data_IF_577063802277
#
_entry.id   IF_577063802277
#
_cell.length_a   1.000
_cell.length_b   1.000
_cell.length_c   1.000
_cell.angle_alpha   90.00
_cell.angle_beta   90.00
_cell.angle_gamma   90.00
#
_symmetry.space_group_name_H-M   'P 1'
#
loop_
_entity.id
_entity.type
_entity.pdbx_description
1 polymer ?
#
# COMPACT_ATOMS: atom_id res chain seq x y z
N UNK A 1 -7.39 -6.92 17.99
CA UNK A 1 -6.81 -5.87 17.71
C UNK A 1 -8.48 -5.06 17.35
N UNK A 2 -8.69 -4.63 18.20
CA UNK A 2 -9.78 -3.80 18.29
C UNK A 2 -9.86 -2.55 16.80
N UNK A 3 -10.76 -2.10 16.50
CA UNK A 3 -10.55 -0.65 15.30
C UNK A 3 -9.56 0.58 15.87
N UNK A 4 -9.53 1.12 16.99
CA UNK A 4 -8.95 2.36 17.83
C UNK A 4 -7.79 1.30 17.05
N UNK A 5 -7.07 0.32 17.80
CA UNK A 5 -5.83 -0.25 18.09
C UNK A 5 -5.21 -0.31 15.97
N UNK A 6 -6.18 -0.77 15.49
CA UNK A 6 -5.86 -0.79 14.55
C UNK A 6 -5.49 0.80 13.58
N UNK A 7 -5.98 1.68 13.96
CA UNK A 7 -6.15 3.02 13.31
C UNK A 7 -4.71 3.57 13.73
N UNK A 8 -4.63 3.07 15.15
CA UNK A 8 -3.60 3.75 15.78
C UNK A 8 -2.25 3.24 15.72
N UNK A 9 -2.51 1.84 14.82
CA UNK A 9 -1.07 1.21 14.29
C UNK A 9 -0.70 1.66 13.01
N UNK A 10 -1.85 2.19 12.14
CA UNK A 10 -1.74 2.43 10.74
C UNK A 10 -1.41 4.29 10.75
N UNK A 11 -1.27 4.79 11.87
CA UNK A 11 -1.21 5.84 12.33
C UNK A 11 0.34 6.02 12.58
N UNK A 12 0.78 4.94 13.68
CA UNK A 12 2.41 5.00 13.77
C UNK A 12 2.84 4.58 12.58
N UNK A 13 2.59 3.59 11.41
CA UNK A 13 2.90 3.13 10.50
C UNK A 13 3.44 4.37 9.90
N UNK A 14 2.65 5.84 9.58
CA UNK A 14 1.91 6.69 8.48
C UNK A 14 3.05 8.01 9.16
N UNK A 15 3.71 8.28 10.21
CA UNK A 15 4.42 8.68 11.32
C UNK A 15 6.09 8.47 10.80
N UNK A 16 6.14 7.08 11.63
CA UNK A 16 7.39 6.16 11.08
C UNK A 16 8.23 6.26 9.56
N UNK A 17 7.27 6.15 8.68
CA UNK A 17 7.34 5.97 7.15
C UNK A 17 7.50 7.10 6.86
N UNK A 18 6.74 8.12 7.25
CA UNK A 18 7.11 9.80 6.72
C UNK A 18 8.79 10.43 7.35
N UNK A 19 9.17 9.82 8.71
CA UNK A 19 10.28 10.22 9.29
C UNK A 19 11.67 9.74 8.36
N UNK A 20 11.17 8.24 8.33
CA UNK A 20 11.90 7.33 7.59
C UNK A 20 12.42 7.84 6.12
N UNK A 21 11.30 8.17 5.31
CA UNK A 21 11.89 8.26 3.97
C UNK A 21 12.12 9.93 4.04
N UNK A 22 11.90 10.99 4.92
CA UNK A 22 12.55 12.03 5.37
C UNK A 22 13.90 12.07 5.07
N UNK A 23 14.46 10.99 6.19
CA UNK A 23 15.80 10.80 6.37
C UNK A 23 16.22 10.09 5.44
N UNK A 24 16.06 8.79 4.83
CA UNK A 24 16.62 7.82 4.06
C UNK A 24 16.28 7.79 2.68
N UNK A 25 15.18 8.81 2.38
CA UNK A 25 14.53 8.67 0.69
C UNK A 25 14.46 7.26 0.12
N UNK A 26 14.84 7.21 -0.97
CA UNK A 26 15.11 6.21 -2.17
C UNK A 26 16.04 4.82 -1.51
N UNK A 27 16.58 4.75 -0.33
CA UNK A 27 17.12 3.99 0.47
C UNK A 27 16.10 3.00 1.62
N UNK A 28 14.96 3.67 1.92
CA UNK A 28 13.97 3.42 2.61
C UNK A 28 13.24 2.57 1.44
N UNK A 29 12.57 3.27 0.74
CA UNK A 29 11.39 3.19 -0.67
C UNK A 29 11.23 4.17 -1.68
N UNK A 30 10.85 3.60 -2.54
CA UNK A 30 10.67 4.12 -3.69
C UNK A 30 9.34 5.15 -3.45
N UNK A 31 9.65 6.29 -4.41
CA UNK A 31 8.80 7.54 -4.25
C UNK A 31 7.62 6.87 -4.89
N UNK A 32 7.21 6.19 -5.55
CA UNK A 32 5.56 5.48 -5.72
C UNK A 32 5.44 4.27 -4.29
N UNK A 33 6.12 3.72 -4.20
CA UNK A 33 5.83 2.75 -2.84
C UNK A 33 5.49 3.82 -1.47
N UNK A 34 6.09 4.92 -1.35
CA UNK A 34 5.72 5.63 -0.44
C UNK A 34 4.40 6.46 -0.81
N UNK A 35 4.02 7.23 -1.91
CA UNK A 35 3.19 7.82 -2.24
C UNK A 35 1.74 7.05 -1.95
N UNK A 36 2.00 5.59 -2.66
CA UNK A 36 0.75 4.63 -2.44
C UNK A 36 0.11 3.93 -0.85
N UNK A 37 1.95 4.47 -0.12
CA UNK A 37 1.25 3.88 1.21
C UNK A 37 0.82 4.97 2.20
N UNK A 38 1.36 6.54 1.88
CA UNK A 38 0.67 7.27 2.44
C UNK A 38 -0.93 7.23 2.11
N UNK A 39 -1.30 7.09 0.54
CA UNK A 39 -2.22 7.01 0.14
C UNK A 39 -3.29 6.12 0.99
N UNK A 40 -2.71 4.73 0.82
CA UNK A 40 -3.34 3.72 1.40
C UNK A 40 -3.93 4.37 3.16
N UNK A 41 -2.88 4.64 3.52
CA UNK A 41 -3.09 5.00 5.14
C UNK A 41 -4.36 6.58 5.23
N UNK A 42 -4.25 7.16 4.31
CA UNK A 42 -5.26 8.48 3.68
C UNK A 42 -6.72 7.79 3.96
N UNK A 43 -6.81 6.69 2.59
CA UNK A 43 -7.99 6.34 2.45
C UNK A 43 -8.79 5.85 3.48
N UNK A 44 -8.03 4.72 4.07
CA UNK A 44 -8.49 4.06 5.29
C UNK A 44 -9.27 5.24 6.34
N UNK A 45 -8.10 6.33 6.98
CA UNK A 45 -9.12 7.17 7.70
C UNK A 45 -10.28 7.99 6.85
N UNK A 46 -9.92 8.31 5.57
CA UNK A 46 -11.49 8.77 4.87
C UNK A 46 -13.01 8.04 5.05
N UNK A 47 -12.13 6.89 5.10
CA UNK A 47 -13.47 5.58 4.55
C UNK A 47 -13.73 5.42 6.02
N UNK A 48 -13.47 5.14 6.90
CA UNK A 48 -13.63 5.41 8.42
C UNK A 48 -14.58 6.45 8.81
N UNK A 49 -14.11 7.63 8.49
CA UNK A 49 -14.70 8.81 8.79
C UNK A 49 -16.20 8.59 7.68
N UNK A 50 -16.09 8.53 6.80
CA UNK A 50 -17.44 8.23 6.10
C UNK A 50 -18.15 7.22 6.49
N UNK A 51 -17.88 6.32 6.84
CA UNK A 51 -18.56 5.21 7.74
C UNK A 51 -19.26 5.19 8.80
N UNK A 52 -18.69 6.73 9.71
CA UNK A 52 -19.25 6.95 10.84
C UNK A 52 -20.14 7.85 10.61
N UNK A 53 -20.28 8.51 9.39
CA UNK A 53 -21.30 9.59 8.75
C UNK A 53 -22.49 8.40 8.33
N UNK A 54 -22.47 7.70 7.53
CA UNK A 54 -23.62 7.23 7.33
C UNK A 54 -23.87 6.22 8.10
N UNK A 55 -23.48 5.11 8.87
CA UNK A 55 -23.72 4.37 10.52
C UNK A 55 -22.25 4.50 10.62
N UNK A 56 -22.41 4.94 12.30
CA UNK A 56 -21.55 4.84 13.15
C UNK A 56 -21.84 3.36 13.97
N UNK A 57 -22.84 2.56 14.03
CA UNK A 57 -23.19 1.57 14.89
C UNK A 57 -22.51 0.00 13.83
N UNK A 58 -22.32 0.46 12.51
CA UNK A 58 -22.01 -0.96 11.47
C UNK A 58 -20.58 -1.03 11.98
N UNK A 59 -19.77 -2.41 11.87
CA UNK A 59 -18.74 -2.56 11.76
C UNK A 59 -17.65 -2.16 10.35
N UNK A 60 -16.98 -1.54 10.70
CA UNK A 60 -15.72 -1.18 9.84
C UNK A 60 -15.07 -2.36 10.05
N UNK A 61 -14.44 -2.60 8.26
CA UNK A 61 -13.45 -3.66 8.03
C UNK A 61 -12.40 -2.73 7.24
N UNK A 62 -10.88 -3.08 8.10
CA UNK A 62 -9.97 -2.27 7.27
C UNK A 62 -9.73 -2.78 6.05
N UNK A 63 -9.39 -3.80 6.03
CA UNK A 63 -9.29 -5.07 4.99
C UNK A 63 -10.54 -4.84 3.61
N UNK A 64 -11.84 -4.37 3.91
CA UNK A 64 -12.38 -3.90 2.97
C UNK A 64 -12.34 -2.58 1.84
N UNK A 65 -11.03 -1.82 2.68
CA UNK A 65 -10.52 -0.66 1.97
C UNK A 65 -10.11 -1.01 0.89
N UNK A 66 -9.32 -2.13 0.84
CA UNK A 66 -8.54 -2.43 -0.13
C UNK A 66 -9.23 -3.29 -1.58
N UNK A 67 -8.32 -3.64 -2.75
CA UNK A 67 -8.74 -4.05 -3.35
C UNK A 67 -9.36 -5.34 -3.81
N UNK A 68 -9.23 -6.29 -2.69
CA UNK A 68 -9.53 -7.89 -2.33
C UNK A 68 -11.04 -7.79 -3.41
N UNK A 69 -12.07 -6.87 -2.88
CA UNK A 69 -13.25 -7.25 -3.66
C UNK A 69 -13.27 -7.19 -5.16
N UNK A 70 -12.37 -6.12 -5.55
CA UNK A 70 -11.49 -5.86 -7.23
C UNK A 70 -10.87 -6.88 -7.22
N UNK A 71 -9.99 -7.40 -6.74
CA UNK A 71 -9.66 -9.05 -7.22
C UNK A 71 -10.39 -10.18 -7.69
N UNK A 72 -11.09 -10.25 -6.92
CA UNK A 72 -12.31 -11.04 -6.52
C UNK A 72 -13.25 -11.29 -7.82
N UNK A 73 -13.61 -10.07 -8.33
CA UNK A 73 -14.31 -10.12 -9.44
C UNK A 73 -13.47 -9.57 -10.72
N UNK A 74 -11.96 -9.66 -10.91
CA UNK A 74 -11.44 -9.58 -11.88
C UNK A 74 -11.21 -11.09 -12.08
N UNK A 75 -11.07 -12.41 -11.10
CA UNK A 75 -11.08 -13.52 -11.00
C UNK A 75 -12.61 -13.83 -11.82
N UNK A 76 -13.22 -13.72 -11.31
CA UNK A 76 -14.54 -13.91 -12.15
C UNK A 76 -14.69 -13.44 -13.40
N UNK A 77 -13.88 -12.75 -13.16
CA UNK A 77 -14.00 -11.82 -15.18
C UNK A 77 -13.10 -13.46 -15.82
N UNK A 78 -12.33 -13.84 -15.51
CA UNK A 78 -11.37 -14.18 -16.48
C UNK A 78 -11.98 -15.91 -16.28
N UNK A 79 -12.66 -16.24 -15.26
CA UNK A 79 -13.41 -17.54 -15.24
C UNK A 79 -14.61 -18.03 -15.99
N UNK A 80 -15.37 -16.49 -16.33
CA UNK A 80 -16.15 -16.39 -17.60
C UNK A 80 -15.65 -17.35 -18.92
N UNK A 81 -14.49 -16.85 -18.73
CA UNK A 81 -13.76 -17.43 -20.37
C UNK A 81 -13.31 -19.01 -20.65
N UNK A 82 -13.94 -19.43 -19.33
CA UNK A 82 -13.22 -20.77 -19.10
C UNK A 82 -11.81 -21.08 -19.74
N UNK A 83 -11.60 -22.24 -20.66
CA UNK A 83 -10.28 -21.90 -21.31
C UNK A 83 -9.63 -21.06 -22.06
N UNK A 84 -10.23 -19.90 -22.60
CA UNK A 84 -9.64 -18.68 -22.62
C UNK A 84 -9.83 -17.49 -21.72
N UNK A 85 -8.93 -17.62 -20.62
CA UNK A 85 -9.21 -16.16 -19.76
C UNK A 85 -8.47 -15.05 -20.74
N UNK A 86 -8.09 -14.95 -21.61
CA UNK A 86 -7.66 -13.98 -22.22
C UNK A 86 -8.76 -13.48 -23.01
N UNK A 87 -9.30 -12.18 -22.67
CA UNK A 87 -10.18 -11.61 -23.55
C UNK A 87 -9.82 -10.17 -24.41
N UNK A 88 -10.78 -10.34 -25.82
CA UNK A 88 -10.76 -9.11 -26.01
C UNK A 88 -11.16 -7.79 -25.53
N UNK A 89 -11.17 -6.45 -25.68
CA UNK A 89 -11.80 -5.72 -25.32
C UNK A 89 -13.63 -5.48 -25.04
N UNK A 90 -14.09 -5.63 -26.19
CA UNK A 90 -15.34 -6.09 -26.61
C UNK A 90 -16.03 -7.27 -25.42
N UNK A 91 -15.26 -8.42 -25.27
CA UNK A 91 -15.62 -9.50 -24.48
C UNK A 91 -14.97 -9.29 -23.08
N UNK A 92 -14.05 -7.97 -22.75
CA UNK A 92 -13.89 -7.88 -21.67
C UNK A 92 -15.72 -6.99 -20.83
N UNK A 93 -15.90 -6.00 -21.81
CA UNK A 93 -17.04 -5.44 -21.30
C UNK A 93 -18.27 -6.25 -21.14
N UNK A 94 -18.25 -7.03 -21.99
CA UNK A 94 -19.84 -8.31 -21.91
C UNK A 94 -19.31 -9.28 -20.36
N UNK A 95 -18.25 -9.38 -20.13
CA UNK A 95 -18.05 -10.12 -18.65
C UNK A 95 -17.91 -9.59 -17.76
N UNK A 96 -17.50 -8.48 -17.61
CA UNK A 96 -17.65 -7.59 -17.13
C UNK A 96 -19.10 -7.34 -16.16
N UNK A 97 -19.95 -7.29 -17.26
CA UNK A 97 -21.77 -6.80 -17.17
C UNK A 97 -22.06 -8.56 -16.32
N UNK A 98 -22.02 -9.76 -16.59
CA UNK A 98 -21.82 -10.96 -16.25
C UNK A 98 -21.25 -11.24 -15.19
N UNK A 99 -20.43 -10.66 -14.72
CA UNK A 99 -19.43 -10.72 -13.29
C UNK A 99 -19.56 -9.74 -11.80
N UNK A 100 -20.41 -8.70 -12.65
CA UNK A 100 -21.45 -7.74 -11.68
C UNK A 100 -22.49 -8.49 -11.23
N UNK A 101 -22.97 -8.80 -12.42
CA UNK A 101 -24.12 -9.75 -12.30
C UNK A 101 -24.77 -10.60 -11.36
N UNK A 102 -23.51 -11.67 -11.64
CA UNK A 102 -23.16 -12.78 -10.43
C UNK A 102 -22.07 -12.46 -8.86
N UNK A 103 -21.77 -11.36 -8.92
CA UNK A 103 -21.51 -10.30 -7.41
C UNK A 103 -22.85 -9.63 -6.88
N UNK A 104 -24.05 -9.64 -7.51
CA UNK A 104 -25.11 -8.72 -7.30
C UNK A 104 -25.66 -10.36 -6.51
N UNK A 105 -26.07 -10.98 -6.90
CA UNK A 105 -26.43 -12.54 -7.00
C UNK A 105 -26.01 -12.91 -5.57
N UNK A 106 -25.14 -13.09 -5.46
CA UNK A 106 -23.73 -13.91 -4.59
C UNK A 106 -24.24 -13.12 -2.90
N UNK A 107 -24.14 -11.44 -3.59
CA UNK A 107 -24.29 -10.36 -2.29
C UNK A 107 -26.10 -10.63 -1.56
N UNK A 108 -26.95 -11.17 -2.79
CA UNK A 108 -28.13 -11.42 -2.21
C UNK A 108 -28.52 -12.64 -1.67
N UNK A 109 -27.27 -13.39 -1.44
CA UNK A 109 -27.31 -15.48 -1.54
C UNK A 109 -26.27 -15.96 -0.84
N UNK A 110 -25.33 -15.49 0.29
CA UNK A 110 -24.42 -15.63 0.72
C UNK A 110 -24.24 -16.76 0.87
N UNK A 111 -24.76 -17.54 0.88
CA UNK A 111 -24.93 -19.00 0.84
C UNK A 111 -24.59 -19.76 -0.22
N UNK A 112 -24.44 -19.24 -1.69
CA UNK A 112 -24.56 -19.60 -3.33
C UNK A 112 -22.59 -19.47 -3.08
N UNK A 113 -22.37 -18.33 -2.69
CA UNK A 113 -20.52 -18.15 -2.83
C UNK A 113 -19.83 -19.06 -1.73
N UNK A 114 -19.52 -20.59 -2.64
CA UNK A 114 -18.52 -21.23 -1.35
C UNK A 114 -17.21 -20.30 -1.65
N UNK A 115 -17.15 -19.18 -0.42
CA UNK A 115 -15.98 -18.64 -0.27
C UNK A 115 -14.43 -19.67 -0.94
N UNK A 116 -13.50 -19.51 -1.00
CA UNK A 116 -12.04 -20.05 -1.18
C UNK A 116 -12.03 -20.89 0.27
N UNK A 117 -12.01 -22.38 0.40
CA UNK A 117 -11.74 -23.38 1.13
C UNK A 117 -9.84 -23.29 1.49
N UNK A 118 -9.58 -22.67 2.02
CA UNK A 118 -7.58 -23.03 2.20
C UNK A 118 -8.25 -24.50 2.89
N UNK A 119 -7.06 -25.45 1.85
CA UNK A 119 -6.56 -26.93 2.44
C UNK A 119 -5.88 -27.53 3.83
N UNK A 120 -4.99 -26.40 3.85
CA UNK A 120 -4.20 -26.33 5.11
C UNK A 120 -3.87 -24.78 5.42
N UNK A 121 -3.37 -24.90 6.44
CA UNK A 121 -3.30 -23.50 7.23
C UNK A 121 -2.06 -23.75 8.17
N UNK A 122 -0.77 -23.49 7.20
CA UNK A 122 0.31 -23.12 7.64
C UNK A 122 0.73 -22.07 8.60
N UNK A 123 1.28 -21.87 9.42
CA UNK A 123 2.06 -20.16 9.76
C UNK A 123 3.36 -19.87 9.29
N UNK A 124 2.47 -19.90 7.69
CA UNK A 124 3.32 -18.84 6.72
C UNK A 124 3.21 -17.59 6.92
N UNK A 125 3.94 -16.51 6.56
CA UNK A 125 3.46 -15.01 6.38
C UNK A 125 2.45 -14.76 5.33
N UNK A 126 1.93 -15.40 4.56
CA UNK A 126 0.66 -15.08 3.60
C UNK A 126 -0.87 -15.45 4.26
N UNK A 127 -1.27 -14.84 4.95
CA UNK A 127 -2.42 -14.88 5.85
C UNK A 127 -2.74 -13.77 4.63
N UNK A 128 -3.31 -13.79 3.86
CA UNK A 128 -3.93 -12.52 3.25
C UNK A 128 -5.32 -13.21 2.95
N UNK A 129 -6.05 -14.06 3.52
CA UNK A 129 -7.29 -13.67 3.13
C UNK A 129 -8.40 -13.56 4.61
N UNK A 130 -8.40 -12.71 5.73
CA UNK A 130 -8.78 -12.50 6.67
C UNK A 130 -10.92 -12.61 6.33
N UNK A 131 -11.18 -13.80 7.05
CA UNK A 131 -12.42 -13.56 6.52
C UNK A 131 -13.37 -12.40 7.92
N UNK A 132 -14.30 -11.75 7.56
CA UNK A 132 -15.16 -11.04 8.90
C UNK A 132 -15.75 -11.87 9.40
N UNK A 133 -15.99 -12.98 9.35
CA UNK A 133 -16.54 -14.23 10.65
C UNK A 133 -15.45 -14.36 11.82
N UNK A 134 -14.22 -14.13 11.28
CA UNK A 134 -12.94 -14.52 12.03
C UNK A 134 -12.57 -13.52 13.26
N UNK A 135 -13.26 -12.19 12.70
CA UNK A 135 -12.79 -11.24 13.82
C UNK A 135 -13.73 -11.17 15.17
N UNK A 136 -12.87 -10.75 16.09
CA UNK A 136 -14.28 -11.28 17.91
C UNK A 136 -13.99 -9.98 18.18
N UNK A 137 -12.82 -8.70 18.26
CA UNK A 137 -12.81 -7.57 18.62
C UNK A 137 -13.74 -6.52 17.93
N UNK A 138 -14.15 -5.66 19.09
CA UNK A 138 -15.02 -4.35 18.68
C UNK A 138 -14.38 -3.84 17.38
N UNK A 139 -15.01 -3.53 16.38
CA UNK A 139 -15.04 -3.18 15.14
C UNK A 139 -15.81 -2.15 14.81
N UNK A 140 -16.86 -1.52 15.67
CA UNK A 140 -17.82 -0.84 15.31
C UNK A 140 -17.37 0.62 15.07
N UNK A 141 -17.51 1.03 13.82
CA UNK A 141 -16.97 2.52 13.44
C UNK A 141 -17.15 3.46 14.50
N UNK A 142 -18.00 3.64 15.18
CA UNK A 142 -18.24 4.90 16.01
C UNK A 142 -17.63 4.92 17.47
N UNK A 143 -17.06 3.57 17.52
CA UNK A 143 -16.27 3.45 18.85
C UNK A 143 -14.80 4.23 18.88
N UNK A 144 -14.29 4.22 17.32
CA UNK A 144 -13.40 4.80 17.41
C UNK A 144 -13.10 6.19 17.15
N UNK A 145 -12.30 6.74 18.05
CA UNK A 145 -12.38 8.27 17.62
C UNK A 145 -10.86 8.53 16.77
N UNK A 146 -11.18 8.58 15.62
CA UNK A 146 -10.05 8.84 14.65
C UNK A 146 -8.86 9.93 14.98
N UNK A 147 -9.17 11.10 15.26
CA UNK A 147 -8.42 11.92 15.55
C UNK A 147 -7.30 11.70 17.01
N UNK A 148 -8.01 11.13 17.75
CA UNK A 148 -7.43 10.47 19.06
C UNK A 148 -6.71 9.21 19.01
N UNK A 149 -6.90 8.40 17.71
CA UNK A 149 -6.12 7.16 17.40
C UNK A 149 -4.88 8.01 16.53
N UNK A 150 -4.94 8.96 15.85
CA UNK A 150 -4.11 9.59 15.27
C UNK A 150 -2.87 9.79 15.68
N UNK A 151 -3.10 11.12 16.84
CA UNK A 151 -2.50 11.71 17.93
C UNK A 151 -1.50 10.64 18.63
N UNK A 152 -2.17 9.74 18.83
CA UNK A 152 -1.63 8.25 19.60
C UNK A 152 -0.68 7.44 18.80
N UNK A 153 -0.70 7.61 17.48
CA UNK A 153 -0.08 6.91 16.65
C UNK A 153 1.24 8.01 16.44
N UNK A 154 1.39 9.05 16.15
CA UNK A 154 2.34 9.90 15.99
C UNK A 154 3.10 10.00 17.48
N UNK A 155 2.58 10.34 18.81
CA UNK A 155 3.27 10.00 19.84
C UNK A 155 4.08 8.43 20.37
N UNK A 156 3.64 7.89 19.64
CA UNK A 156 4.21 6.25 19.53
C UNK A 156 5.30 6.28 18.52
N UNK A 157 5.24 6.73 17.40
CA UNK A 157 6.12 7.35 16.56
C UNK A 157 7.48 7.92 16.74
N UNK A 158 7.15 9.19 17.92
CA UNK A 158 8.27 9.86 18.56
C UNK A 158 9.26 9.12 19.86
N UNK A 159 7.90 8.75 20.44
CA UNK A 159 8.77 7.77 21.32
C UNK A 159 9.34 7.13 21.01
N UNK A 160 9.30 6.45 19.69
CA UNK A 160 10.47 5.25 19.33
C UNK A 160 11.42 6.14 18.55
N UNK A 161 11.64 7.10 17.74
CA UNK A 161 13.13 7.84 17.34
C UNK A 161 13.81 8.77 18.43
N UNK A 162 13.01 8.84 19.71
CA UNK A 162 13.72 9.30 21.04
C UNK A 162 14.97 8.24 21.20
N UNK A 163 14.40 6.98 21.12
CA UNK A 163 15.53 6.14 21.44
C UNK A 163 16.17 5.82 20.18
N UNK A 164 16.60 6.51 19.29
CA UNK A 164 16.93 6.29 18.20
C UNK A 164 18.49 7.46 17.40
N UNK A 165 18.98 7.22 16.92
CA UNK A 165 19.67 8.02 16.27
C UNK A 165 19.35 9.01 15.46
N UNK A 166 17.99 9.05 14.60
CA UNK A 166 17.33 10.13 14.28
C UNK A 166 17.43 11.22 14.83
N UNK A 167 17.46 12.50 14.09
CA UNK A 167 17.62 13.65 14.56
C UNK A 167 16.22 14.38 14.83
N UNK A 168 15.83 15.00 15.59
CA UNK A 168 14.60 15.83 15.64
C UNK A 168 14.32 16.12 14.89
N UNK A 169 14.91 16.98 14.21
CA UNK A 169 14.49 17.87 12.68
C UNK A 169 13.48 16.74 11.50
N UNK A 170 13.68 15.25 12.02
CA UNK A 170 12.61 14.81 10.88
C UNK A 170 11.37 13.75 11.80
N UNK A 171 11.43 14.24 12.94
CA UNK A 171 10.02 13.21 13.51
C UNK A 171 8.98 14.67 14.92
N UNK A 172 9.89 15.80 14.47
CA UNK A 172 8.94 16.95 15.12
C UNK A 172 8.14 17.53 14.08
N UNK A 173 7.17 16.67 13.97
CA UNK A 173 5.50 16.60 13.38
C UNK A 173 4.99 18.13 13.11
N UNK A 174 5.02 18.91 14.87
CA UNK A 174 4.40 19.80 15.04
C UNK A 174 5.06 21.20 14.08
N UNK A 175 6.85 21.36 14.10
CA UNK A 175 7.55 22.43 13.49
C UNK A 175 7.47 21.82 12.32
N UNK A 176 7.64 20.91 11.92
CA UNK A 176 7.33 20.54 10.33
C UNK A 176 5.87 20.65 9.31
N UNK A 177 4.65 20.61 10.32
CA UNK A 177 3.79 20.73 9.87
C UNK A 177 3.07 22.03 10.17
N UNK A 178 3.90 22.80 10.84
CA UNK A 178 3.14 24.55 10.75
C UNK A 178 3.60 24.75 9.15
N UNK A 179 4.60 24.24 8.24
CA UNK A 179 4.34 24.64 6.90
C UNK A 179 3.32 24.00 6.09
N UNK A 180 2.69 24.91 5.39
CA UNK A 180 1.66 24.98 4.14
C UNK A 180 2.50 23.73 3.23
N UNK A 181 3.31 24.33 2.84
CA UNK A 181 4.26 23.26 1.79
C UNK A 181 4.69 21.76 2.30
N UNK A 182 4.31 21.61 3.97
CA UNK A 182 5.02 20.01 4.07
C UNK A 182 3.10 19.20 4.67
N UNK A 183 3.31 18.09 4.18
CA UNK A 183 2.50 17.25 4.57
C UNK A 183 3.00 15.86 4.95
N UNK A 184 2.31 14.89 4.88
CA UNK A 184 2.54 13.35 4.88
C UNK A 184 2.61 12.73 3.56
N UNK A 185 1.94 13.49 2.33
CA UNK A 185 2.26 13.02 0.64
C UNK A 185 3.11 13.98 0.19
N UNK A 186 3.26 15.04 0.83
CA UNK A 186 4.21 16.16 0.59
C UNK A 186 5.78 16.35 1.19
N UNK A 187 6.50 15.79 2.12
CA UNK A 187 7.60 15.39 2.62
C UNK A 187 8.69 16.74 2.82
N UNK A 188 8.53 17.50 1.80
CA UNK A 188 9.56 18.19 1.71
C UNK A 188 8.97 20.01 0.88
N UNK A 189 9.14 20.73 0.85
CA UNK A 189 9.31 22.74 0.84
C UNK A 189 9.55 22.11 -0.91
N UNK A 190 8.71 21.88 -1.76
CA UNK A 190 8.84 22.31 -3.59
C UNK A 190 10.13 21.18 -4.11
N UNK A 191 9.80 21.29 -5.16
CA UNK A 191 10.95 20.24 -6.01
C UNK A 191 11.97 20.67 -5.94
N UNK A 192 12.64 22.12 -5.28
CA UNK A 192 13.98 22.73 -5.86
C UNK A 192 14.77 22.07 -4.40
N UNK A 193 14.30 22.03 -3.46
CA UNK A 193 14.89 21.52 -2.20
C UNK A 193 15.59 19.96 -2.04
N UNK A 194 15.05 19.48 -2.93
CA UNK A 194 15.66 18.21 -3.43
C UNK A 194 16.97 17.72 -3.36
N UNK A 195 17.51 18.66 -4.33
CA UNK A 195 18.99 18.35 -4.73
C UNK A 195 19.99 18.57 -3.71
N UNK A 196 19.76 19.89 -2.91
CA UNK A 196 20.53 20.34 -2.06
C UNK A 196 20.64 19.68 -0.31
N UNK A 197 20.10 19.03 -0.28
CA UNK A 197 20.32 18.22 1.48
C UNK A 197 20.59 16.58 0.86
N UNK A 198 21.12 16.61 0.17
CA UNK A 198 21.22 15.01 -0.70
C UNK A 198 22.72 15.27 0.02
N UNK A 199 23.74 16.15 0.76
CA UNK A 199 24.40 16.26 1.10
C UNK A 199 24.57 15.86 2.76
N UNK A 200 23.83 16.51 3.88
CA UNK A 200 22.87 15.64 4.77
C UNK A 200 22.13 14.56 5.56
N UNK A 201 23.06 13.40 4.76
CA UNK A 201 22.68 12.00 5.46
C UNK A 201 22.16 11.88 7.12
N UNK A 202 21.67 11.28 7.35
CA UNK A 202 21.81 10.43 8.16
C UNK A 202 22.36 9.11 7.93
N UNK A 203 23.71 9.26 8.14
CA UNK A 203 24.51 7.71 7.56
C UNK A 203 24.03 6.59 8.99
N UNK A 204 23.21 6.09 8.65
CA UNK A 204 22.26 5.16 8.75
C UNK A 204 22.07 4.85 9.96
N UNK A 205 20.58 5.68 10.18
CA UNK A 205 19.68 6.00 11.31
C UNK A 205 19.33 4.86 12.20
N UNK A 206 18.96 3.50 11.70
CA UNK A 206 18.63 2.13 12.31
C UNK A 206 20.01 1.53 12.42
N UNK A 207 20.87 1.46 12.53
CA UNK A 207 22.27 0.80 12.37
C UNK A 207 22.15 -0.40 11.62
N UNK A 208 21.62 -0.83 10.46
CA UNK A 208 21.17 -2.18 9.63
C UNK A 208 22.92 -1.94 8.83
N UNK A 209 23.74 -2.65 8.66
CA UNK A 209 24.65 -2.32 7.45
C UNK A 209 24.12 -2.73 6.38
N UNK A 210 24.34 -1.31 5.87
CA UNK A 210 23.90 -0.73 4.28
C UNK A 210 24.99 -1.90 3.53
N UNK A 211 24.46 -2.60 2.84
CA UNK A 211 25.46 -3.69 1.99
C UNK A 211 25.77 -2.70 0.79
N UNK A 212 26.67 -2.27 0.25
CA UNK A 212 26.82 -1.31 -0.87
C UNK A 212 27.71 -2.18 -1.78
N UNK A 213 26.66 -2.80 -2.44
CA UNK A 213 27.08 -3.69 -3.43
C UNK A 213 25.58 -3.81 -4.40
N UNK A 214 25.18 -2.66 -5.11
CA UNK A 214 24.46 -2.62 -6.56
C UNK A 214 24.53 -1.44 -6.70
N UNK A 215 25.70 -1.13 -7.64
CA UNK A 215 25.78 0.28 -8.62
C UNK A 215 26.74 0.32 -9.05
N UNK A 216 27.28 -0.94 -10.48
CA UNK A 216 28.37 0.14 -10.98
C UNK A 216 28.44 -1.28 -11.91
N UNK A 217 27.62 -0.92 -13.13
CA UNK A 217 27.69 -1.49 -14.42
C UNK A 217 27.80 -0.55 -14.95
N UNK A 218 29.20 0.09 -15.53
CA UNK A 218 29.17 0.73 -17.34
C UNK A 218 28.75 0.46 -18.01
N UNK A 219 27.89 0.73 -19.44
CA UNK A 219 27.73 0.17 -20.39
C UNK A 219 28.64 -0.34 -21.10
N UNK A 220 29.10 -1.34 -21.14
CA UNK A 220 30.48 -1.30 -22.35
C UNK A 220 29.70 -1.83 -23.81
N UNK A 221 29.79 -0.89 -25.02
CA UNK A 221 29.83 -0.70 -26.01
C UNK A 221 30.01 -2.22 -26.74
N UNK A 222 29.21 -3.01 -26.98
CA UNK A 222 29.30 -4.26 -27.90
C UNK A 222 28.82 -3.79 -29.28
N UNK A 223 30.18 -3.35 -30.12
CA UNK A 223 30.34 -3.95 -31.59
C UNK A 223 30.15 -5.27 -32.30
N UNK A 224 28.64 -4.98 -32.53
CA UNK A 224 27.95 -6.10 -33.92
C UNK A 224 29.44 -6.55 -35.10
N UNK A 225 29.70 -7.58 -35.15
CA UNK A 225 30.27 -7.48 -36.43
C UNK A 225 29.56 -7.96 -37.99
N UNK A 226 29.83 -6.91 -38.84
CA UNK A 226 29.08 -7.07 -40.29
C UNK A 226 28.62 -8.72 -40.83
N UNK A 227 27.55 -8.83 -41.07
CA UNK A 227 27.38 -10.44 -42.35
C UNK A 227 27.22 -10.14 -43.36
N UNK A 228 28.03 -10.43 -43.79
CA UNK A 228 28.40 -10.14 -45.37
C UNK A 228 26.93 -11.52 -46.57
N UNK A 229 26.63 -11.19 -46.88
CA UNK A 229 25.64 -11.84 -47.90
C UNK A 229 25.72 -12.88 -48.20
N UNK A 230 25.07 -13.84 -48.95
CA UNK A 230 24.86 -14.45 -49.86
C UNK A 230 23.29 -14.46 -50.36
N UNK A 231 22.85 -14.57 -51.86
CA UNK A 231 21.53 -14.57 -52.35
C UNK A 231 21.66 -15.94 -52.84
N UNK A 232 20.50 -16.71 -52.48
CA UNK A 232 20.41 -17.33 -53.86
C UNK A 232 18.30 -17.64 -53.70
N UNK A 233 17.64 -16.65 -54.16
CA UNK A 233 16.55 -17.28 -55.23
C UNK A 233 16.53 -18.68 -56.38
N UNK A 234 15.29 -18.67 -57.01
CA UNK A 234 14.29 -19.28 -56.64
C UNK A 234 13.62 -20.80 -56.73
N UNK A 235 12.61 -21.66 -56.36
CA UNK A 235 11.30 -22.25 -57.33
C UNK A 235 10.63 -22.81 -56.20
#
# INVERSE_FOLDING_TARGET
MDLTQQITSLATFAHLSFTLFRCSRLQYMSNQLYGDSQTMVKNAMFCLAKQQELDPTAPFYLFQVCDDPLERLFGKLRMLGGHNSAMNYLQAIDRVGHACDLQGAFMHNPDLEQGERRLSMSRSEGVDHLMMKSWTADLTAGSCHEAAAWNAGRDIAIGIFEKTAVPREHYDYETLFADEDVDMLRPWRGASQVQERLSKRCTNPLGFPLDRRATSATPESQKLPARTGRHHSPL
#
